data_IF_836914461229
#
_entry.id   IF_836914461229
#
_cell.length_a   1.000
_cell.length_b   1.000
_cell.length_c   1.000
_cell.angle_alpha   90.00
_cell.angle_beta   90.00
_cell.angle_gamma   90.00
#
_symmetry.space_group_name_H-M   'P 1'
#
loop_
_entity.id
_entity.type
_entity.pdbx_description
1 polymer ?
#
# COMPACT_ATOMS: atom_id res chain seq x y z
N UNK A 1 0.76 12.22 -24.25
CA UNK A 1 1.55 13.04 -24.33
C UNK A 1 1.99 12.82 -22.58
N UNK A 2 2.77 12.44 -21.86
CA UNK A 2 2.72 12.64 -20.77
C UNK A 2 3.17 13.87 -20.27
N UNK A 3 2.61 14.83 -19.70
CA UNK A 3 2.26 15.84 -18.87
C UNK A 3 3.30 16.29 -18.06
N UNK A 4 3.67 15.74 -17.46
CA UNK A 4 4.53 15.58 -16.28
C UNK A 4 3.72 14.99 -14.88
N UNK A 5 4.45 15.02 -14.14
CA UNK A 5 3.96 14.85 -12.26
C UNK A 5 4.00 16.27 -11.66
N UNK A 6 2.73 16.08 -10.94
CA UNK A 6 2.86 17.29 -9.75
C UNK A 6 3.96 16.94 -8.99
N UNK A 7 4.71 17.88 -8.71
CA UNK A 7 5.93 17.58 -7.52
C UNK A 7 5.91 18.24 -6.36
N UNK A 8 4.36 18.60 -6.14
CA UNK A 8 4.04 18.40 -4.51
C UNK A 8 3.34 17.51 -4.16
N UNK A 9 2.95 16.32 -4.92
CA UNK A 9 2.43 15.11 -4.63
C UNK A 9 3.16 13.95 -4.09
N UNK A 10 3.27 13.77 -2.63
CA UNK A 10 4.22 13.13 -1.95
C UNK A 10 4.33 11.92 -2.56
N UNK A 11 3.36 11.16 -3.27
CA UNK A 11 3.49 10.17 -4.52
C UNK A 11 4.47 10.30 -5.74
N UNK A 12 4.94 11.17 -6.06
CA UNK A 12 5.62 11.13 -6.57
C UNK A 12 7.51 10.93 -6.90
N UNK A 13 7.76 11.09 -5.55
CA UNK A 13 9.25 10.54 -5.40
C UNK A 13 8.77 8.96 -4.36
N UNK A 14 10.33 8.53 -4.67
CA UNK A 14 10.04 7.29 -3.86
C UNK A 14 9.95 6.96 -2.59
N UNK A 15 9.51 6.20 -1.92
CA UNK A 15 8.86 6.41 -0.24
C UNK A 15 7.58 7.11 -0.39
N UNK A 16 6.93 7.67 -1.12
CA UNK A 16 5.82 9.08 -1.24
C UNK A 16 4.33 8.42 -1.14
N UNK A 17 4.32 7.09 -1.19
CA UNK A 17 3.07 6.49 -0.54
C UNK A 17 3.33 6.20 0.72
N UNK A 18 4.21 5.60 1.55
CA UNK A 18 4.86 5.94 2.55
C UNK A 18 4.45 7.17 3.78
N UNK A 19 4.98 7.99 2.67
CA UNK A 19 4.83 9.78 3.50
C UNK A 19 3.19 9.74 3.77
N UNK A 20 2.67 9.45 2.61
CA UNK A 20 1.13 9.68 2.39
C UNK A 20 0.14 8.62 3.64
N UNK A 21 0.23 7.67 3.12
CA UNK A 21 0.08 6.71 4.45
C UNK A 21 0.21 7.32 6.19
N UNK A 22 1.42 7.76 6.18
CA UNK A 22 1.91 8.28 7.89
C UNK A 22 1.30 9.41 8.06
N UNK A 23 0.52 10.16 6.78
CA UNK A 23 0.30 11.73 6.76
C UNK A 23 -1.64 11.58 7.22
N UNK A 24 -1.90 10.70 6.55
CA UNK A 24 -3.63 10.09 6.47
C UNK A 24 -3.38 9.65 8.20
N UNK A 25 -2.54 8.82 8.34
CA UNK A 25 -3.00 7.94 9.71
C UNK A 25 -2.96 9.19 10.88
N UNK A 26 -1.87 9.63 11.12
CA UNK A 26 -1.67 11.26 11.68
C UNK A 26 -2.95 12.48 11.94
N UNK A 27 -3.40 12.89 10.59
CA UNK A 27 -4.36 13.96 10.72
C UNK A 27 -5.73 13.06 11.04
N UNK A 28 -6.16 11.78 10.53
CA UNK A 28 -7.21 11.36 10.96
C UNK A 28 -7.67 10.65 12.43
N UNK A 29 -6.32 10.72 13.04
CA UNK A 29 -5.95 9.62 14.02
C UNK A 29 -6.49 8.11 14.09
N UNK A 30 -6.12 7.54 12.97
CA UNK A 30 -6.76 6.17 12.55
C UNK A 30 -5.60 4.85 13.48
N UNK A 31 -6.25 4.47 14.65
CA UNK A 31 -5.42 3.23 15.36
C UNK A 31 -5.24 2.34 14.40
N UNK A 32 -5.52 1.79 13.50
CA UNK A 32 -5.43 0.80 12.12
C UNK A 32 -5.65 1.35 10.99
N UNK A 33 -4.53 1.27 9.95
CA UNK A 33 -4.66 1.17 8.72
C UNK A 33 -3.57 0.14 7.60
N UNK A 34 -4.77 -0.35 6.60
CA UNK A 34 -3.69 -1.26 5.79
C UNK A 34 -4.03 -0.57 4.40
N UNK A 35 -2.67 -1.31 4.19
CA UNK A 35 -2.25 -0.91 2.65
C UNK A 35 -2.35 -2.22 1.80
N UNK A 36 -2.91 -1.64 0.80
CA UNK A 36 -3.15 -2.97 -0.64
C UNK A 36 -2.30 -2.65 -2.28
N UNK A 37 -1.55 -3.49 -2.47
CA UNK A 37 -1.30 -2.83 -3.54
C UNK A 37 0.04 -4.33 -4.17
N UNK A 38 0.24 -3.92 -5.26
CA UNK A 38 1.31 -5.37 -5.82
C UNK A 38 2.64 -4.94 -5.63
N UNK A 39 3.03 -3.73 -5.73
CA UNK A 39 4.26 -3.37 -5.61
C UNK A 39 5.31 -3.07 -5.04
N UNK A 40 6.46 -2.69 -4.65
CA UNK A 40 7.84 -2.24 -3.61
C UNK A 40 7.45 -1.13 -3.26
N UNK A 41 6.80 -0.22 -4.07
CA UNK A 41 6.40 1.27 -3.39
C UNK A 41 5.09 1.00 -2.08
N UNK A 42 4.37 0.08 -2.79
CA UNK A 42 3.12 -0.01 -1.76
C UNK A 42 3.64 -0.93 -0.23
N UNK A 43 4.35 -1.87 -0.37
CA UNK A 43 5.06 -2.47 0.75
C UNK A 43 5.76 -1.79 1.51
N UNK A 44 6.40 -0.26 1.05
CA UNK A 44 7.52 0.44 1.75
C UNK A 44 6.44 1.17 2.44
N UNK A 45 5.16 1.24 2.19
CA UNK A 45 4.17 2.08 3.06
C UNK A 45 3.95 1.63 4.67
N UNK A 46 4.55 0.44 4.98
CA UNK A 46 4.72 -0.58 6.36
C UNK A 46 5.47 0.17 7.01
N UNK A 47 6.69 0.95 6.36
CA UNK A 47 7.48 1.80 7.67
C UNK A 47 7.01 2.19 8.86
N UNK A 48 8.06 2.00 9.58
CA UNK A 48 7.32 2.84 10.81
C UNK A 48 6.98 3.90 10.68
N UNK A 49 5.42 3.87 11.73
CA UNK A 49 4.62 4.90 11.66
C UNK A 49 3.66 4.57 10.52
N UNK A 50 3.57 3.87 9.60
CA UNK A 50 2.81 3.79 8.25
C UNK A 50 1.44 2.85 8.54
N UNK A 51 1.46 1.79 7.72
CA UNK A 51 0.13 0.82 7.50
C UNK A 51 1.07 -0.13 8.80
N UNK A 52 -0.22 -0.78 9.39
CA UNK A 52 0.14 -1.91 10.30
C UNK A 52 0.20 -2.95 9.28
N UNK A 53 -0.42 -3.08 8.23
CA UNK A 53 -0.36 -4.49 7.43
C UNK A 53 -0.25 -4.17 5.74
N UNK A 54 0.17 -4.98 5.59
CA UNK A 54 0.34 -5.01 3.98
C UNK A 54 -0.35 -6.10 3.07
N UNK A 55 -1.00 -5.81 2.31
CA UNK A 55 -1.95 -6.76 1.44
C UNK A 55 -1.19 -6.65 0.31
N UNK A 56 -0.53 -7.91 0.06
CA UNK A 56 -0.07 -7.70 -1.16
C UNK A 56 -1.10 -8.33 -2.24
N UNK A 57 -1.23 -7.46 -3.50
CA UNK A 57 -2.73 -7.91 -4.49
C UNK A 57 -1.95 -8.61 -5.86
N UNK A 58 -2.27 -9.59 -6.03
CA UNK A 58 -1.71 -10.59 -6.88
C UNK A 58 -2.16 -10.63 -8.40
N UNK A 59 -3.66 -10.38 -8.00
CA UNK A 59 -4.59 -10.87 -8.97
C UNK A 59 -4.00 -9.89 -10.76
N UNK A 60 -3.65 -9.16 -10.54
CA UNK A 60 -3.02 -9.02 -12.00
C UNK A 60 -1.38 -9.66 -12.32
N UNK A 61 -0.91 -9.05 -11.40
CA UNK A 61 0.70 -9.80 -11.29
C UNK A 61 1.64 -10.06 -10.39
N UNK A 62 1.80 -11.15 -10.21
CA UNK A 62 2.32 -11.55 -8.90
C UNK A 62 3.99 -11.41 -8.73
N UNK A 63 4.39 -10.60 -8.11
CA UNK A 63 6.00 -10.25 -7.60
C UNK A 63 5.89 -10.77 -6.48
N UNK A 64 7.47 -11.87 -6.80
CA UNK A 64 7.35 -13.42 -5.71
C UNK A 64 8.14 -12.22 -4.47
N UNK A 65 9.03 -11.06 -5.19
CA UNK A 65 9.75 -10.75 -3.58
C UNK A 65 9.09 -9.49 -2.66
N UNK A 66 7.94 -9.43 -3.97
CA UNK A 66 6.96 -8.52 -2.83
C UNK A 66 5.95 -9.52 -1.64
N UNK A 67 5.39 -10.48 -2.73
CA UNK A 67 4.43 -11.19 -2.06
C UNK A 67 5.50 -11.73 -0.75
N UNK A 68 6.29 -12.51 -1.09
CA UNK A 68 6.75 -13.01 0.06
C UNK A 68 7.20 -12.08 1.54
N UNK A 69 6.49 -11.01 1.45
CA UNK A 69 7.31 -9.93 2.45
C UNK A 69 5.78 -9.33 2.90
N UNK A 70 4.87 -10.12 2.49
CA UNK A 70 2.97 -9.53 2.80
C UNK A 70 2.82 -10.24 3.72
N UNK A 71 1.64 -9.74 4.63
CA UNK A 71 1.00 -9.79 5.89
C UNK A 71 -0.11 -11.05 4.98
N UNK A 72 -0.77 -10.64 3.89
CA UNK A 72 -1.38 -11.29 3.29
C UNK A 72 -1.53 -11.07 1.74
N UNK A 73 -1.26 -12.29 1.33
CA UNK A 73 -1.35 -12.57 -0.44
C UNK A 73 -2.76 -12.35 -0.62
N UNK A 74 -3.70 -12.05 -1.79
CA UNK A 74 -4.74 -12.02 -2.38
C UNK A 74 -4.98 -12.26 -3.83
N UNK A 75 -5.36 -12.90 -4.52
CA UNK A 75 -5.51 -13.08 -6.61
C UNK A 75 -6.89 -12.32 -6.19
N UNK A 76 -7.66 -11.94 -5.73
CA UNK A 76 -8.95 -11.61 -6.11
C UNK A 76 -9.25 -10.93 -5.02
N UNK A 77 -9.71 -9.81 -4.95
CA UNK A 77 -10.81 -9.10 -3.84
C UNK A 77 -11.68 -9.70 -3.02
N UNK A 78 -12.59 -10.68 -4.20
CA UNK A 78 -13.70 -11.67 -3.23
C UNK A 78 -12.99 -12.10 -1.88
N UNK A 79 -11.51 -12.23 -1.92
CA UNK A 79 -11.04 -13.01 -0.55
C UNK A 79 -11.29 -11.85 0.19
N UNK A 80 -10.51 -10.59 0.56
CA UNK A 80 -10.60 -9.38 0.95
C UNK A 80 -12.19 -9.67 1.60
N UNK A 81 -13.15 -9.08 0.67
CA UNK A 81 -14.71 -8.85 0.78
C UNK A 81 -15.08 -10.02 1.85
N UNK A 82 -14.73 -11.48 1.97
CA UNK A 82 -15.21 -12.64 2.52
C UNK A 82 -14.66 -12.45 3.71
N UNK A 83 -13.68 -11.11 3.90
CA UNK A 83 -12.92 -11.70 5.61
C UNK A 83 -13.64 -10.32 6.50
N UNK A 84 -14.65 -9.77 5.72
CA UNK A 84 -15.63 -8.56 6.33
C UNK A 84 -16.96 -9.05 6.96
N UNK A 85 -16.76 -10.17 7.02
CA UNK A 85 -17.95 -10.48 7.60
C UNK A 85 -19.41 -10.25 6.99
#
# INVERSE_FOLDING_TARGET
QFLGFDENEHTSRSGGKATAVQQIKKDHGYKALTMIGDGATDFEARRPGGADLFVCYAGVQLREAVAAKADWLVFNFQDLINSLG
#
